data_IF_525952558704
#
_entry.id   IF_525952558704
#
_cell.length_a   1.000
_cell.length_b   1.000
_cell.length_c   1.000
_cell.angle_alpha   90.00
_cell.angle_beta   90.00
_cell.angle_gamma   90.00
#
_symmetry.space_group_name_H-M   'P 1'
#
loop_
_entity.id
_entity.type
_entity.pdbx_description
1 polymer ?
#
# COMPACT_ATOMS: atom_id res chain seq x y z
N UNK A 1 -19.32 6.59 -20.38
CA UNK A 1 -18.62 4.99 -20.54
C UNK A 1 -17.15 4.62 -20.07
N UNK A 2 -16.52 6.04 -20.84
CA UNK A 2 -15.21 5.63 -20.55
C UNK A 2 -14.17 6.01 -19.68
N UNK A 3 -14.88 6.62 -18.66
CA UNK A 3 -14.78 6.53 -17.42
C UNK A 3 -14.52 5.39 -16.17
N UNK A 4 -15.65 4.62 -16.52
CA UNK A 4 -15.29 3.46 -15.95
C UNK A 4 -14.59 2.67 -16.01
N UNK A 5 -14.37 2.22 -17.29
CA UNK A 5 -13.46 1.58 -18.28
C UNK A 5 -11.84 1.76 -17.69
N UNK A 6 -11.70 2.74 -17.37
CA UNK A 6 -10.30 3.29 -16.90
C UNK A 6 -10.21 2.96 -15.09
N UNK A 7 -11.36 3.28 -14.88
CA UNK A 7 -11.20 3.18 -13.51
C UNK A 7 -11.29 1.43 -13.21
N UNK A 8 -11.92 0.33 -13.88
CA UNK A 8 -11.63 -1.02 -14.28
C UNK A 8 -10.02 -1.43 -14.70
N UNK A 9 -9.55 -0.55 -15.37
CA UNK A 9 -7.97 -1.09 -15.58
C UNK A 9 -7.37 -0.74 -14.73
N UNK A 10 -7.39 0.66 -14.22
CA UNK A 10 -6.82 0.98 -12.49
C UNK A 10 -6.85 -0.16 -11.96
N UNK A 11 -7.76 -0.28 -11.58
CA UNK A 11 -7.82 -1.48 -10.27
C UNK A 11 -7.56 -2.90 -10.69
N UNK A 12 -7.50 -3.29 -12.02
CA UNK A 12 -7.10 -4.27 -12.20
C UNK A 12 -4.88 -4.28 -12.29
N UNK A 13 -4.56 -3.27 -12.73
CA UNK A 13 -3.00 -2.83 -12.86
C UNK A 13 -2.75 -3.03 -11.58
N UNK A 14 -3.04 -2.04 -10.07
CA UNK A 14 -3.63 -1.95 -9.03
C UNK A 14 -2.85 -3.81 -8.25
N UNK A 15 -4.15 -4.31 -8.30
CA UNK A 15 -4.01 -5.81 -8.14
C UNK A 15 -3.59 -6.65 -8.35
N UNK A 16 -2.88 -6.57 -10.00
CA UNK A 16 -1.84 -7.16 -10.56
C UNK A 16 -0.60 -6.37 -10.12
N UNK A 17 -0.09 -5.48 -9.76
CA UNK A 17 0.71 -5.22 -8.83
C UNK A 17 1.12 -5.47 -7.52
N UNK A 18 0.08 -5.14 -6.58
CA UNK A 18 0.15 -5.98 -5.22
C UNK A 18 0.29 -7.73 -5.20
N UNK A 19 -0.47 -8.62 -6.02
CA UNK A 19 -0.50 -9.99 -6.27
C UNK A 19 1.95 -9.88 -6.82
N UNK A 20 2.34 -9.46 -7.29
CA UNK A 20 4.02 -9.55 -7.41
C UNK A 20 4.54 -8.95 -6.29
N UNK A 21 4.19 -7.57 -5.69
CA UNK A 21 4.87 -7.49 -4.17
C UNK A 21 4.42 -8.90 -3.26
N UNK A 22 3.54 -9.82 -3.02
CA UNK A 22 3.92 -10.36 -1.99
C UNK A 22 5.23 -11.43 -2.41
N UNK A 23 5.58 -11.60 -3.83
CA UNK A 23 6.58 -12.30 -3.66
C UNK A 23 8.26 -11.01 -3.68
N UNK A 24 8.02 -9.86 -3.10
CA UNK A 24 9.26 -9.45 -2.60
C UNK A 24 9.31 -9.28 -1.10
N UNK A 25 10.94 -9.15 -0.37
CA UNK A 25 10.80 -9.30 0.64
C UNK A 25 10.02 -7.81 1.57
N UNK A 26 9.74 -7.96 2.98
CA UNK A 26 9.39 -7.00 3.48
C UNK A 26 10.39 -5.72 3.59
N UNK A 27 10.31 -4.53 3.36
CA UNK A 27 10.82 -3.04 3.62
C UNK A 27 11.56 -3.25 5.08
N UNK A 28 12.93 -3.05 4.90
CA UNK A 28 13.60 -3.05 6.27
C UNK A 28 13.27 -1.48 7.32
N UNK A 29 12.81 -1.90 8.64
CA UNK A 29 12.00 -0.40 9.04
C UNK A 29 13.77 0.28 9.37
N UNK A 30 14.73 -0.42 9.26
CA UNK A 30 16.13 1.05 9.59
C UNK A 30 16.18 1.88 8.16
N UNK A 31 16.15 1.30 6.55
CA UNK A 31 16.07 1.60 5.51
C UNK A 31 14.60 3.12 5.33
N UNK A 32 14.05 2.86 6.54
CA UNK A 32 12.87 4.16 6.13
C UNK A 32 13.33 5.58 6.94
N UNK A 33 14.72 5.26 7.85
CA UNK A 33 14.96 6.66 8.75
C UNK A 33 14.13 6.98 9.58
N UNK A 34 12.73 5.78 10.37
CA UNK A 34 12.05 5.93 11.22
C UNK A 34 13.02 5.58 12.07
N UNK A 35 12.53 6.41 13.74
CA UNK A 35 13.47 5.94 14.68
C UNK A 35 12.11 5.58 15.52
N UNK A 36 11.11 5.62 15.27
CA UNK A 36 10.30 4.31 15.91
C UNK A 36 10.19 3.09 15.91
N UNK A 37 10.03 1.60 16.51
CA UNK A 37 9.84 0.56 16.23
C UNK A 37 8.57 0.64 15.44
N UNK A 38 8.28 -0.35 14.42
CA UNK A 38 7.37 -0.48 13.46
C UNK A 38 6.89 -1.85 13.94
N UNK A 39 5.59 -1.65 14.41
CA UNK A 39 4.90 -3.28 14.27
C UNK A 39 4.59 -4.14 12.38
N UNK A 40 4.79 -5.09 12.38
CA UNK A 40 4.61 -5.71 11.56
C UNK A 40 3.84 -5.56 10.13
N UNK A 41 2.47 -5.19 10.80
CA UNK A 41 1.28 -4.64 9.93
C UNK A 41 1.19 -2.85 9.65
N UNK A 42 2.36 -2.50 10.47
CA UNK A 42 2.81 -0.79 10.18
C UNK A 42 3.84 -1.07 9.02
N UNK A 43 4.54 -1.49 8.76
CA UNK A 43 5.99 -1.59 7.38
C UNK A 43 5.01 -2.52 6.90
N UNK A 44 3.96 -3.39 6.43
CA UNK A 44 3.30 -3.64 5.65
C UNK A 44 2.65 -2.41 5.24
N UNK A 45 1.63 -1.73 6.07
CA UNK A 45 1.05 -0.28 5.58
C UNK A 45 1.93 0.29 5.14
N UNK A 46 3.45 1.13 5.72
CA UNK A 46 3.79 2.08 4.80
C UNK A 46 4.64 0.82 3.19
N UNK A 47 4.81 -0.09 3.16
CA UNK A 47 5.20 -0.83 2.00
C UNK A 47 4.05 -0.46 1.03
N UNK A 48 3.24 -0.73 1.62
CA UNK A 48 1.56 -0.55 0.80
C UNK A 48 1.91 1.00 0.21
N UNK A 49 2.05 2.13 0.56
CA UNK A 49 1.79 3.54 0.40
C UNK A 49 2.94 4.05 -0.32
N UNK A 50 4.16 3.25 0.22
CA UNK A 50 5.15 3.89 -1.01
C UNK A 50 4.93 2.70 -2.54
N UNK A 51 4.41 1.79 -2.70
CA UNK A 51 3.95 1.18 -3.74
C UNK A 51 2.69 2.54 -4.70
N UNK A 52 2.16 2.53 -3.30
CA UNK A 52 1.04 3.58 -4.19
C UNK A 52 1.39 4.89 -4.81
N UNK A 53 2.08 5.51 -4.28
CA UNK A 53 3.20 6.57 -4.83
C UNK A 53 4.31 5.85 -5.94
N UNK A 54 4.69 4.89 -6.32
CA UNK A 54 5.30 4.39 -7.96
C UNK A 54 4.35 4.33 -8.76
N UNK A 55 3.46 4.19 -8.43
CA UNK A 55 2.33 3.59 -9.16
C UNK A 55 1.18 4.90 -9.56
N UNK A 56 1.91 6.23 -9.34
CA UNK A 56 1.18 7.75 -9.62
C UNK A 56 -0.17 7.65 -8.92
N UNK A 57 -0.74 6.43 -8.10
CA UNK A 57 -2.16 6.73 -7.36
C UNK A 57 -1.93 7.10 -5.92
N UNK A 58 -3.15 8.28 -6.03
CA UNK A 58 -3.29 8.88 -4.63
C UNK A 58 -4.46 7.49 -3.86
N UNK A 59 -4.23 7.99 -2.76
CA UNK A 59 -4.77 7.10 -1.67
C UNK A 59 -5.26 8.01 -0.46
N UNK A 60 -6.73 7.45 0.21
CA UNK A 60 -7.02 7.48 1.35
C UNK A 60 -6.76 6.49 2.34
N UNK A 61 -6.14 6.86 3.63
CA UNK A 61 -5.81 5.79 4.66
C UNK A 61 -7.20 6.09 5.60
N UNK A 62 -8.21 5.06 5.65
CA UNK A 62 -8.69 4.59 6.58
C UNK A 62 -8.04 4.12 7.86
N UNK A 63 -7.88 4.49 8.83
CA UNK A 63 -7.73 3.96 10.47
C UNK A 63 -8.90 3.66 11.16
N UNK A 64 -9.69 2.37 11.17
CA UNK A 64 -11.12 2.31 11.73
C UNK A 64 -10.45 2.32 13.73
N UNK A 65 -11.08 3.46 14.07
CA UNK A 65 -10.90 3.65 15.68
C UNK A 65 -11.66 2.51 16.59
N UNK A 66 -12.40 1.83 16.43
CA UNK A 66 -12.88 0.54 16.78
C UNK A 66 -12.27 -0.85 16.65
N UNK A 67 -11.28 -1.12 16.14
CA UNK A 67 -10.95 -2.30 15.81
C UNK A 67 -9.94 -2.94 16.91
N UNK A 68 -9.56 -1.95 18.09
CA UNK A 68 -8.41 -2.45 19.41
C UNK A 68 -9.76 -2.46 20.99
N UNK A 69 -10.67 -1.78 20.71
CA UNK A 69 -11.75 -2.10 22.20
C UNK A 69 -12.21 -3.12 22.25
#
# INVERSE_FOLDING_TARGET
MEYRRLLMAATEFILSSDRRALANPPLDPAELGVSAVLKPYQIEGVSWLIRRYQLGVNVLLGSDPHLFS
#
